data_IF_261241097270
#
_entry.id   IF_261241097270
#
_cell.length_a   1.000
_cell.length_b   1.000
_cell.length_c   1.000
_cell.angle_alpha   90.00
_cell.angle_beta   90.00
_cell.angle_gamma   90.00
#
_symmetry.space_group_name_H-M   'P 1'
#
loop_
_entity.id
_entity.type
_entity.pdbx_description
1 polymer ?
#
# COMPACT_ATOMS: atom_id res chain seq x y z
N UNK A 1 14.64 2.54 -4.16
CA UNK A 1 13.59 3.24 -3.47
C UNK A 1 13.64 4.94 -4.33
N UNK A 2 13.37 5.76 -4.53
CA UNK A 2 13.01 7.14 -4.42
C UNK A 2 12.75 7.65 -3.50
N UNK A 3 13.12 8.51 -2.87
CA UNK A 3 13.15 9.41 -1.69
C UNK A 3 13.21 11.27 -1.70
N UNK A 4 12.32 11.65 -1.48
CA UNK A 4 12.22 13.40 -1.38
C UNK A 4 11.28 13.60 -0.82
N UNK A 5 12.43 14.41 0.65
CA UNK A 5 11.58 14.88 1.45
C UNK A 5 11.35 16.67 1.31
N UNK A 6 10.05 17.00 1.36
CA UNK A 6 10.36 18.56 0.39
C UNK A 6 10.91 19.56 2.26
N UNK A 7 10.88 20.45 2.14
CA UNK A 7 11.83 21.53 2.76
C UNK A 7 10.96 21.74 4.14
N UNK A 8 9.73 21.56 4.07
CA UNK A 8 9.23 21.93 5.04
C UNK A 8 9.11 20.86 6.66
N UNK A 9 9.64 19.23 6.14
CA UNK A 9 10.04 18.54 7.29
C UNK A 9 11.31 18.75 7.34
N UNK A 10 10.85 18.82 9.23
CA UNK A 10 11.58 18.93 10.32
C UNK A 10 12.84 17.87 10.49
N UNK A 11 13.89 18.29 10.70
CA UNK A 11 15.41 17.09 11.14
C UNK A 11 14.35 16.12 12.03
N UNK A 12 13.41 16.66 13.07
CA UNK A 12 13.21 15.33 13.64
C UNK A 12 12.35 14.37 13.40
N UNK A 13 11.67 14.83 11.96
CA UNK A 13 10.94 13.79 11.17
C UNK A 13 11.67 12.98 10.41
N UNK A 14 12.47 13.76 9.65
CA UNK A 14 13.48 12.56 8.73
C UNK A 14 14.16 12.01 10.04
N UNK A 15 14.68 12.53 10.80
CA UNK A 15 15.34 11.47 11.81
C UNK A 15 14.46 9.76 12.20
N UNK A 16 13.25 10.55 12.43
CA UNK A 16 12.17 9.47 12.62
C UNK A 16 11.98 8.45 11.43
N UNK A 17 11.89 8.80 10.31
CA UNK A 17 11.72 7.98 9.12
C UNK A 17 12.88 6.91 9.10
N UNK A 18 14.02 7.71 9.03
CA UNK A 18 15.26 6.80 9.01
C UNK A 18 15.09 5.59 9.79
N UNK A 19 14.69 5.93 11.40
CA UNK A 19 14.96 5.37 12.40
C UNK A 19 13.68 3.96 11.84
N UNK A 20 12.92 4.48 11.20
CA UNK A 20 11.95 3.46 10.63
C UNK A 20 12.69 2.52 9.89
N UNK A 21 12.67 3.23 8.50
CA UNK A 21 13.81 2.34 7.17
C UNK A 21 14.92 1.62 8.04
N UNK A 22 15.63 1.46 9.18
CA UNK A 22 16.68 1.22 10.53
C UNK A 22 15.84 -0.27 10.40
N UNK A 23 14.67 -0.16 11.30
CA UNK A 23 13.92 -1.47 11.94
C UNK A 23 13.43 -2.09 10.66
N UNK A 24 12.83 -1.56 9.97
CA UNK A 24 12.59 -2.50 8.58
C UNK A 24 14.01 -3.72 8.06
N UNK A 25 14.69 -2.87 7.43
CA UNK A 25 15.87 -3.66 7.41
C UNK A 25 16.68 -4.55 8.32
N UNK A 26 16.76 -4.37 9.57
CA UNK A 26 17.03 -4.95 10.67
C UNK A 26 16.17 -6.38 10.96
N UNK A 27 14.95 -6.19 10.53
CA UNK A 27 13.79 -7.12 11.02
C UNK A 27 13.69 -8.01 9.71
N UNK A 28 13.63 -7.31 8.56
CA UNK A 28 14.03 -8.23 6.95
C UNK A 28 15.41 -8.94 6.85
N UNK A 29 16.41 -8.39 7.25
CA UNK A 29 18.03 -9.21 7.52
C UNK A 29 17.82 -10.76 8.79
N UNK A 30 16.72 -10.62 9.61
CA UNK A 30 16.81 -11.44 10.49
C UNK A 30 15.62 -12.13 10.11
N UNK A 31 14.82 -12.53 8.68
CA UNK A 31 13.81 -13.90 8.54
C UNK A 31 12.57 -13.06 9.09
N UNK A 32 12.25 -11.80 9.33
CA UNK A 32 10.88 -11.04 10.20
C UNK A 32 9.55 -11.54 8.26
N UNK A 33 8.64 -12.96 9.03
CA UNK A 33 7.84 -13.14 7.77
C UNK A 33 6.24 -12.35 8.08
N UNK A 34 6.67 -11.49 9.44
CA UNK A 34 5.45 -10.56 9.29
C UNK A 34 5.21 -9.73 8.03
N UNK A 35 6.62 -9.03 7.85
CA UNK A 35 6.48 -8.40 6.38
C UNK A 35 6.24 -8.23 5.44
N UNK A 36 5.96 -9.33 4.95
CA UNK A 36 5.53 -9.96 3.82
C UNK A 36 3.89 -9.66 4.06
N UNK A 37 3.52 -9.96 4.99
CA UNK A 37 1.81 -9.86 5.34
C UNK A 37 1.19 -8.67 5.76
N UNK A 38 1.90 -7.42 5.91
CA UNK A 38 1.80 -6.38 6.23
C UNK A 38 1.41 -5.33 4.71
N UNK A 39 0.29 -4.37 5.18
CA UNK A 39 -0.16 -4.03 6.32
C UNK A 39 -1.26 -4.38 7.56
N UNK A 40 -1.36 -4.34 8.93
CA UNK A 40 -2.00 -4.91 9.66
C UNK A 40 -3.05 -4.13 10.12
N UNK A 41 -2.62 -2.97 10.27
CA UNK A 41 -3.63 -1.85 10.99
C UNK A 41 -4.35 -0.89 10.60
N UNK A 42 -3.74 -0.99 8.96
CA UNK A 42 -4.46 -0.14 7.86
C UNK A 42 -5.74 -0.63 8.00
N UNK A 43 -6.84 0.19 7.10
CA UNK A 43 -8.04 0.11 7.43
C UNK A 43 -8.40 -1.30 5.84
N UNK A 44 -7.58 -1.16 5.31
CA UNK A 44 -7.85 -2.09 4.16
C UNK A 44 -6.58 -2.58 4.65
N UNK A 45 -6.37 -4.05 4.06
CA UNK A 45 -5.48 -5.09 3.60
C UNK A 45 -4.51 -4.91 1.93
N UNK A 46 -3.69 -5.80 2.02
CA UNK A 46 -2.77 -5.60 0.27
C UNK A 46 -3.93 -5.90 -0.83
N UNK A 47 -4.24 -5.17 -1.83
CA UNK A 47 -5.37 -5.34 -2.42
C UNK A 47 -4.50 -6.13 -3.59
N UNK A 48 -5.26 -7.00 -4.24
CA UNK A 48 -5.22 -8.19 -5.22
C UNK A 48 -5.47 -6.99 -6.62
N UNK A 49 -3.93 -6.58 -6.70
CA UNK A 49 -4.00 -6.04 -8.15
C UNK A 49 -4.04 -6.86 -9.27
N UNK A 50 -4.17 -8.50 -9.50
CA UNK A 50 -4.43 -9.29 -10.37
C UNK A 50 -5.55 -9.53 -11.07
N UNK A 51 -6.60 -9.36 -9.88
CA UNK A 51 -7.59 -9.49 -10.37
C UNK A 51 -8.22 -7.76 -11.01
N UNK A 52 -7.75 -7.21 -10.20
CA UNK A 52 -8.23 -5.18 -10.61
C UNK A 52 -7.65 -5.47 -12.19
N UNK A 53 -6.70 -5.71 -12.14
CA UNK A 53 -6.10 -6.01 -13.50
C UNK A 53 -7.23 -6.24 -14.63
N UNK A 54 -7.57 -7.59 -14.15
CA UNK A 54 -8.16 -8.72 -15.08
C UNK A 54 -10.00 -8.62 -15.35
N UNK A 55 -10.53 -7.61 -14.21
CA UNK A 55 -11.55 -7.51 -13.87
C UNK A 55 -11.97 -6.06 -13.19
N UNK A 56 -11.55 -5.25 -14.24
CA UNK A 56 -11.52 -3.94 -13.76
C UNK A 56 -12.94 -3.50 -13.20
N UNK A 57 -13.60 -2.96 -11.84
CA UNK A 57 -14.40 -1.97 -11.76
C UNK A 57 -14.41 -0.57 -11.32
N UNK A 58 -14.55 0.38 -12.71
CA UNK A 58 -14.09 1.18 -12.94
C UNK A 58 -14.89 2.50 -12.38
N UNK A 59 -16.47 2.24 -12.37
CA UNK A 59 -17.34 2.84 -11.66
C UNK A 59 -18.13 1.93 -10.38
N UNK A 60 -18.27 3.50 -9.62
CA UNK A 60 -18.85 2.61 -8.55
C UNK A 60 -20.30 2.46 -9.22
N UNK A 61 -21.07 1.28 -8.57
CA UNK A 61 -22.65 0.73 -8.94
C UNK A 61 -23.23 0.35 -7.29
N UNK A 62 -24.46 1.08 -7.51
CA UNK A 62 -25.21 0.48 -6.34
C UNK A 62 -25.33 -0.69 -6.42
N UNK A 63 -25.55 -1.11 -5.13
CA UNK A 63 -25.71 -2.91 -4.75
C UNK A 63 -26.97 -3.30 -5.31
N UNK A 64 -26.90 -3.99 -6.56
CA UNK A 64 -28.15 -4.86 -6.64
C UNK A 64 -28.45 -4.00 -8.59
N UNK A 65 -27.62 -3.16 -8.92
CA UNK A 65 -27.71 -2.45 -10.36
C UNK A 65 -26.87 -3.79 -10.99
N UNK A 66 -27.37 -4.87 -12.66
CA UNK A 66 -27.42 -5.44 -13.24
C UNK A 66 -25.89 -4.54 -14.31
N UNK A 67 -24.51 -5.00 -14.05
CA UNK A 67 -23.52 -4.97 -14.87
C UNK A 67 -24.09 -4.17 -16.19
N UNK A 68 -23.62 -3.13 -16.56
CA UNK A 68 -24.26 -2.55 -17.86
C UNK A 68 -23.28 -3.72 -19.03
N UNK A 69 -23.93 -4.55 -19.55
CA UNK A 69 -23.42 -5.35 -21.14
C UNK A 69 -21.86 -4.19 -21.49
N UNK A 70 -20.86 -4.97 -21.23
CA UNK A 70 -19.66 -3.89 -21.69
C UNK A 70 -19.72 -3.38 -23.33
N UNK A 71 -19.54 -2.56 -23.90
CA UNK A 71 -19.68 -1.73 -25.12
C UNK A 71 -18.55 -2.19 -25.42
N UNK A 72 -18.53 -2.85 -26.72
CA UNK A 72 -17.50 -3.20 -27.25
C UNK A 72 -16.44 -2.38 -28.31
#
# INVERSE_FOLDING_TARGET
MLIEPTESESKAELDRFCDSLESIARRAAQGDETLKGAPYLAPMRRLDETKAARKPVLKWQEAGTPDPVAAE
#
